data_IF_813874551505
#
_entry.id   IF_813874551505
#
_cell.length_a   1.000
_cell.length_b   1.000
_cell.length_c   1.000
_cell.angle_alpha   90.00
_cell.angle_beta   90.00
_cell.angle_gamma   90.00
#
_symmetry.space_group_name_H-M   'P 1'
#
loop_
_entity.id
_entity.type
_entity.pdbx_description
1 polymer ?
#
# COMPACT_ATOMS: atom_id res chain seq x y z
N UNK A 1 2.29 -16.29 -15.47
CA UNK A 1 3.66 -15.87 -15.07
C UNK A 1 2.88 -14.51 -14.64
N UNK A 2 3.28 -12.90 -14.95
CA UNK A 2 2.79 -11.92 -14.17
C UNK A 2 1.52 -11.54 -13.71
N UNK A 3 0.59 -12.26 -14.63
CA UNK A 3 -0.73 -11.89 -14.00
C UNK A 3 -1.28 -12.52 -13.29
N UNK A 4 -0.51 -14.22 -12.99
CA UNK A 4 -0.45 -15.57 -11.80
C UNK A 4 0.07 -14.64 -10.85
N UNK A 5 1.25 -13.71 -10.69
CA UNK A 5 1.82 -13.79 -9.68
C UNK A 5 1.20 -12.22 -9.14
N UNK A 6 0.41 -11.99 -9.91
CA UNK A 6 -0.22 -10.23 -9.36
C UNK A 6 -1.30 -11.27 -8.26
N UNK A 7 -2.21 -12.04 -9.41
CA UNK A 7 -3.55 -12.72 -8.37
C UNK A 7 -2.94 -13.56 -7.49
N UNK A 8 -1.65 -13.58 -7.21
CA UNK A 8 -1.54 -14.94 -5.88
C UNK A 8 -1.05 -13.53 -4.99
N UNK A 9 -0.48 -12.56 -5.28
CA UNK A 9 0.24 -11.60 -4.05
C UNK A 9 -1.26 -10.84 -4.11
N UNK A 10 -2.00 -10.78 -4.81
CA UNK A 10 -3.97 -9.95 -4.41
C UNK A 10 -4.23 -10.97 -3.52
N UNK A 11 -4.25 -12.36 -3.62
CA UNK A 11 -4.85 -13.51 -2.61
C UNK A 11 -3.91 -13.21 -1.42
N UNK A 12 -3.00 -13.35 -1.61
CA UNK A 12 -2.14 -13.38 0.10
C UNK A 12 -2.17 -12.18 0.66
N UNK A 13 -2.58 -10.85 -0.07
CA UNK A 13 -2.73 -9.55 0.56
C UNK A 13 -4.24 -9.38 1.23
N UNK A 14 -5.49 -10.47 0.28
CA UNK A 14 -6.67 -10.52 0.99
C UNK A 14 -6.83 -11.21 2.37
N UNK A 15 -5.68 -11.91 2.51
CA UNK A 15 -6.12 -12.82 3.38
C UNK A 15 -5.13 -12.26 4.76
N UNK A 16 -4.31 -11.32 4.65
CA UNK A 16 -3.43 -10.62 5.15
C UNK A 16 -4.43 -9.60 6.16
N UNK A 17 -5.20 -9.13 5.07
CA UNK A 17 -6.06 -8.23 5.71
C UNK A 17 -7.44 -8.87 6.51
N UNK A 18 -7.80 -9.94 6.17
CA UNK A 18 -9.09 -10.77 7.16
C UNK A 18 -8.11 -11.23 7.76
N UNK A 19 -6.95 -11.47 8.24
CA UNK A 19 -6.67 -11.88 9.37
C UNK A 19 -6.29 -11.04 10.55
N UNK A 20 -6.18 -9.56 9.77
CA UNK A 20 -6.21 -8.23 10.97
C UNK A 20 -7.32 -8.17 11.10
N UNK A 21 -8.46 -7.89 10.49
CA UNK A 21 -9.96 -7.71 11.43
C UNK A 21 -9.93 -8.70 11.89
N UNK A 22 -9.75 -10.21 11.98
CA UNK A 22 -9.75 -11.08 12.87
C UNK A 22 -9.31 -10.55 14.55
N UNK A 23 -8.11 -10.57 14.27
CA UNK A 23 -7.21 -10.00 15.54
C UNK A 23 -8.03 -8.97 15.77
N UNK A 24 -8.77 -8.05 15.25
CA UNK A 24 -8.98 -6.63 15.40
C UNK A 24 -10.03 -7.02 16.43
N UNK A 25 -11.16 -7.55 15.74
CA UNK A 25 -12.04 -8.34 16.44
C UNK A 25 -12.15 -9.20 17.45
N UNK A 26 -10.71 -9.95 17.97
CA UNK A 26 -10.75 -10.74 19.12
C UNK A 26 -10.32 -9.70 19.96
N UNK A 27 -9.41 -8.71 19.91
CA UNK A 27 -8.91 -7.94 20.40
C UNK A 27 -10.36 -6.65 21.23
N UNK A 28 -11.39 -6.57 20.84
CA UNK A 28 -12.42 -5.86 21.22
C UNK A 28 -13.48 -6.38 21.94
N UNK A 29 -13.26 -7.79 21.71
CA UNK A 29 -14.24 -8.38 22.30
C UNK A 29 -13.80 -9.05 23.91
N UNK A 30 -14.38 -8.41 24.91
CA UNK A 30 -14.25 -8.34 26.19
C UNK A 30 -13.74 -9.19 26.83
N UNK A 31 -12.08 -9.65 26.66
CA UNK A 31 -11.36 -10.17 27.56
C UNK A 31 -10.78 -10.52 28.54
N UNK A 32 -10.80 -9.06 29.55
CA UNK A 32 -11.00 -9.57 30.47
C UNK A 32 -9.67 -8.83 30.59
N UNK A 33 -8.82 -7.98 29.90
CA UNK A 33 -7.73 -7.29 29.68
C UNK A 33 -8.30 -5.80 30.59
N UNK A 34 -6.85 -5.88 31.23
CA UNK A 34 -6.58 -4.60 32.07
C UNK A 34 -6.37 -3.40 30.96
N UNK A 35 -6.57 -2.20 31.83
CA UNK A 35 -6.49 -0.66 30.88
C UNK A 35 -4.73 -0.97 30.66
N UNK A 36 -4.15 -2.06 31.46
CA UNK A 36 -2.78 -1.66 30.99
C UNK A 36 -1.97 -2.68 29.58
N UNK A 37 -2.96 -3.52 29.57
CA UNK A 37 -3.03 -4.49 28.45
C UNK A 37 -3.03 -3.64 27.08
N UNK A 38 -4.92 -2.74 27.19
CA UNK A 38 -5.03 -2.01 26.25
C UNK A 38 -4.23 -0.83 25.62
N UNK A 39 -3.56 -0.15 26.66
CA UNK A 39 -2.36 0.42 26.52
C UNK A 39 -1.30 0.54 26.06
N UNK A 40 -0.83 -1.21 25.80
CA UNK A 40 0.19 -1.73 25.30
C UNK A 40 -0.39 -2.35 24.07
N UNK A 41 -1.42 -2.64 23.60
CA UNK A 41 -2.40 -3.22 22.20
C UNK A 41 -2.35 -1.22 21.55
N UNK A 42 -2.77 -0.53 22.14
CA UNK A 42 -2.76 0.67 21.08
C UNK A 42 -1.28 1.57 20.57
N UNK A 43 -0.04 1.15 21.82
CA UNK A 43 1.40 1.08 21.62
C UNK A 43 1.76 0.67 20.11
N UNK A 44 1.42 -0.92 20.42
CA UNK A 44 1.60 -1.52 19.35
C UNK A 44 0.99 -1.38 18.03
N UNK A 45 -0.33 -1.18 17.80
CA UNK A 45 -0.97 -0.31 16.36
C UNK A 45 -0.48 0.57 16.11
N UNK A 46 -0.23 1.63 17.26
CA UNK A 46 0.61 2.60 16.66
C UNK A 46 1.99 2.55 15.99
N UNK A 47 2.98 1.55 16.77
CA UNK A 47 3.87 1.43 16.23
C UNK A 47 3.97 0.49 14.84
N UNK A 48 2.91 -0.43 14.38
CA UNK A 48 2.58 -1.32 13.35
C UNK A 48 1.80 -0.67 12.30
N UNK A 49 1.44 1.09 12.87
CA UNK A 49 0.69 1.59 12.02
C UNK A 49 -0.93 1.13 11.17
N UNK A 50 -1.67 0.24 12.22
CA UNK A 50 -2.86 -0.06 11.59
C UNK A 50 -3.85 0.73 12.44
N UNK A 51 -3.44 1.56 13.24
CA UNK A 51 -4.42 3.20 13.25
C UNK A 51 -4.92 3.25 12.49
N UNK A 52 -6.44 3.66 12.19
CA UNK A 52 -6.75 4.96 10.91
C UNK A 52 -6.83 6.24 11.01
N UNK A 53 -6.00 6.75 9.74
CA UNK A 53 -5.46 7.59 9.50
C UNK A 53 -6.81 8.37 8.37
N UNK A 54 -7.37 10.05 9.22
CA UNK A 54 -8.00 10.42 8.12
C UNK A 54 -7.25 12.33 7.96
N UNK A 55 -7.62 12.26 7.20
CA UNK A 55 -7.03 14.25 6.68
C UNK A 55 -7.43 13.86 5.10
N UNK A 56 -6.54 15.51 4.71
CA UNK A 56 -6.87 15.72 3.34
C UNK A 56 -5.82 14.94 2.30
N UNK A 57 -6.13 14.29 1.55
CA UNK A 57 -5.62 13.20 0.44
C UNK A 57 -4.97 13.38 -0.75
N UNK A 58 -4.67 13.11 -1.67
CA UNK A 58 -4.41 12.85 -3.07
C UNK A 58 -4.32 11.56 -3.65
N UNK A 59 -5.28 11.25 -4.55
CA UNK A 59 -5.47 10.24 -5.12
C UNK A 59 -4.54 10.39 -6.82
N UNK A 60 -3.52 9.33 -7.05
CA UNK A 60 -2.53 8.85 -8.03
C UNK A 60 -3.32 7.58 -8.67
N UNK A 61 -3.32 8.20 -10.14
CA UNK A 61 -3.65 6.72 -10.91
C UNK A 61 -2.31 6.63 -11.68
N UNK A 62 -1.57 5.36 -11.77
CA UNK A 62 -0.65 5.06 -13.17
C UNK A 62 -1.76 4.10 -13.86
N UNK A 63 -1.83 4.50 -15.25
CA UNK A 63 -1.77 3.98 -16.24
C UNK A 63 -0.64 3.53 -17.38
N UNK A 64 -1.09 2.33 -17.86
CA UNK A 64 0.30 2.06 -19.08
C UNK A 64 0.05 3.39 -20.00
N UNK A 65 1.41 3.72 -20.78
CA UNK A 65 1.10 4.47 -22.05
C UNK A 65 0.59 3.53 -23.29
N UNK A 66 -0.04 4.37 -24.20
CA UNK A 66 -1.19 3.74 -24.90
C UNK A 66 -0.05 3.17 -26.32
N UNK A 67 -0.23 2.48 -27.25
CA UNK A 67 1.04 1.44 -28.15
C UNK A 67 1.30 2.70 -28.93
N UNK A 68 1.44 3.96 -28.97
CA UNK A 68 1.25 5.12 -29.81
C UNK A 68 1.97 5.81 -29.11
N UNK A 69 2.42 5.59 -27.65
CA UNK A 69 3.03 6.97 -27.11
C UNK A 69 4.34 7.20 -27.88
N UNK A 70 4.48 8.24 -27.94
CA UNK A 70 5.97 9.23 -28.20
C UNK A 70 6.91 10.05 -27.31
N UNK A 71 7.76 9.90 -26.99
CA UNK A 71 8.74 10.62 -26.55
C UNK A 71 8.71 12.14 -26.29
N UNK A 72 8.63 12.42 -25.14
CA UNK A 72 8.75 14.29 -24.57
C UNK A 72 9.90 14.81 -25.58
N UNK A 73 9.94 16.06 -25.92
CA UNK A 73 11.55 16.32 -26.56
C UNK A 73 12.61 16.35 -26.10
N UNK A 74 13.18 15.78 -26.18
CA UNK A 74 14.90 15.58 -25.38
C UNK A 74 15.21 14.06 -24.85
N UNK A 75 13.65 13.44 -25.25
CA UNK A 75 13.95 11.72 -24.47
C UNK A 75 14.26 11.46 -26.00
N UNK A 76 14.61 10.08 -25.56
CA UNK A 76 14.71 8.92 -26.78
C UNK A 76 13.40 8.14 -27.12
N UNK A 77 13.11 7.95 -27.74
CA UNK A 77 11.17 7.19 -28.85
C UNK A 77 11.39 5.83 -27.44
N UNK A 78 9.90 5.89 -27.03
CA UNK A 78 9.65 5.01 -26.01
C UNK A 78 10.10 2.88 -26.78
N UNK A 79 11.04 2.57 -26.07
CA UNK A 79 10.24 0.98 -26.72
C UNK A 79 9.13 0.17 -26.09
N UNK A 80 8.65 -1.04 -26.43
CA UNK A 80 7.46 -1.54 -26.30
C UNK A 80 7.44 -1.57 -24.23
N UNK A 81 8.89 -1.90 -24.00
CA UNK A 81 9.00 -1.96 -22.15
C UNK A 81 8.30 -1.00 -21.50
N UNK A 82 9.03 0.46 -22.48
CA UNK A 82 8.49 1.54 -21.48
C UNK A 82 7.00 2.24 -21.41
N UNK A 83 6.20 1.46 -22.21
CA UNK A 83 4.61 1.12 -22.52
C UNK A 83 4.04 1.03 -21.40
N UNK A 84 4.62 0.22 -20.28
CA UNK A 84 3.80 -0.71 -19.28
C UNK A 84 4.59 -0.58 -17.74
N UNK A 85 3.96 -0.26 -17.22
CA UNK A 85 4.22 0.32 -15.72
C UNK A 85 4.93 -0.60 -14.88
N UNK A 86 6.00 -0.76 -14.60
CA UNK A 86 6.76 -1.68 -13.54
C UNK A 86 6.60 -1.58 -12.18
N UNK A 87 7.70 -2.27 -11.58
CA UNK A 87 7.36 -2.30 -10.35
C UNK A 87 7.87 -1.50 -9.38
N UNK A 88 9.48 -0.74 -10.35
CA UNK A 88 10.36 0.30 -9.62
C UNK A 88 9.37 1.57 -10.03
N UNK A 89 8.64 1.97 -11.08
CA UNK A 89 7.86 2.90 -10.94
C UNK A 89 6.60 2.95 -9.97
N UNK A 90 5.92 2.12 -9.03
CA UNK A 90 5.25 2.06 -7.77
C UNK A 90 6.33 2.45 -7.02
N UNK A 91 7.17 1.93 -6.79
CA UNK A 91 8.58 1.85 -5.72
C UNK A 91 8.59 3.49 -5.91
N UNK A 92 9.15 4.19 -7.16
CA UNK A 92 9.24 5.31 -7.22
C UNK A 92 7.95 6.08 -6.81
N UNK A 93 6.99 6.30 -6.91
CA UNK A 93 5.80 7.22 -6.42
C UNK A 93 5.40 7.05 -4.93
N UNK A 94 5.57 5.84 -4.28
CA UNK A 94 5.12 5.45 -3.49
C UNK A 94 6.53 6.54 -2.29
N UNK A 95 7.55 6.09 -2.48
CA UNK A 95 9.16 7.14 -1.98
C UNK A 95 8.68 8.49 -2.59
N UNK A 96 8.33 8.95 -3.45
CA UNK A 96 7.99 10.45 -3.31
C UNK A 96 6.72 10.81 -2.53
N UNK A 97 5.71 10.29 -2.99
CA UNK A 97 4.43 10.58 -1.46
C UNK A 97 5.40 10.41 -0.20
N UNK A 98 6.02 9.38 0.31
CA UNK A 98 6.67 9.63 1.66
C UNK A 98 7.67 10.58 1.81
N UNK A 99 8.22 11.12 0.96
CA UNK A 99 9.65 12.31 1.10
C UNK A 99 8.59 13.29 0.81
N UNK A 100 7.26 13.80 0.46
CA UNK A 100 6.23 14.81 0.24
C UNK A 100 5.38 14.42 1.98
N UNK A 101 5.56 13.51 2.63
CA UNK A 101 5.34 13.96 4.22
C UNK A 101 4.06 13.28 4.20
N UNK A 102 3.43 11.92 3.14
CA UNK A 102 2.54 11.73 3.23
C UNK A 102 2.51 10.58 4.69
N UNK A 103 1.48 10.48 6.03
CA UNK A 103 1.49 10.12 7.13
C UNK A 103 1.16 8.79 6.56
N UNK A 104 0.09 8.46 5.53
CA UNK A 104 -0.42 6.89 5.37
C UNK A 104 -0.18 6.85 3.62
N UNK A 105 0.01 5.69 2.95
CA UNK A 105 -0.22 5.60 2.11
C UNK A 105 -1.15 4.04 1.99
N UNK A 106 -1.87 4.41 0.89
CA UNK A 106 -2.96 3.51 -0.12
C UNK A 106 -2.66 3.34 -1.36
N UNK A 107 -2.11 2.02 -1.53
CA UNK A 107 -2.23 1.11 -3.21
C UNK A 107 -3.23 0.34 -3.10
N UNK A 108 -4.43 1.24 -3.91
CA UNK A 108 -5.68 0.18 -4.59
C UNK A 108 -6.63 0.30 -3.04
N UNK A 109 -7.25 -0.82 -2.96
CA UNK A 109 -7.62 -0.95 -1.29
C UNK A 109 -7.34 -1.18 -0.45
N UNK A 110 -5.92 -1.40 -0.02
CA UNK A 110 -4.72 -1.43 0.68
C UNK A 110 -4.04 -0.62 1.06
N UNK A 111 -3.57 -0.07 2.64
CA UNK A 111 -3.12 0.08 3.10
C UNK A 111 -1.62 -0.29 3.28
N UNK A 112 -0.12 0.61 3.06
CA UNK A 112 1.11 0.58 3.51
C UNK A 112 1.15 1.16 4.83
N UNK A 113 1.91 0.02 5.43
CA UNK A 113 2.41 0.32 7.00
C UNK A 113 3.99 0.04 6.88
N UNK A 114 4.70 0.39 7.64
CA UNK A 114 6.31 -0.12 8.11
C UNK A 114 6.82 -1.22 7.41
N UNK A 115 6.37 -2.13 7.77
CA UNK A 115 7.03 -3.59 6.47
C UNK A 115 6.33 -4.19 5.52
N UNK A 116 5.23 -2.85 4.78
CA UNK A 116 4.92 -3.31 3.56
C UNK A 116 6.43 -3.14 2.31
N UNK A 117 5.97 -4.18 1.69
CA UNK A 117 7.52 -4.33 0.58
C UNK A 117 6.48 -3.75 -0.75
N UNK A 118 7.04 -3.02 -1.50
CA UNK A 118 6.38 -2.73 -2.82
C UNK A 118 7.29 -3.04 -3.90
#
# INVERSE_FOLDING_TARGET
LIRERSENNGELNDAVAGARADVDALAQRDDGSTKAEDARLKALEKAAGTTKISGDSVSVTLNDAPPDATANPGYPEPQPNDLVIHQQDLQAVVNALWQGGARGIQVMDQRLISTSAV
#
